data_IF_581116545727
#
_entry.id   IF_581116545727
#
_cell.length_a   1.000
_cell.length_b   1.000
_cell.length_c   1.000
_cell.angle_alpha   90.00
_cell.angle_beta   90.00
_cell.angle_gamma   90.00
#
_symmetry.space_group_name_H-M   'P 1'
#
loop_
_entity.id
_entity.type
_entity.pdbx_description
1 polymer ?
#
# COMPACT_ATOMS: atom_id res chain seq x y z
N UNK A 1 -32.48 45.04 -27.87
CA UNK A 1 -32.21 44.58 -26.34
C UNK A 1 -32.62 43.44 -25.58
N UNK A 2 -34.14 43.04 -25.59
CA UNK A 2 -34.28 42.01 -25.26
C UNK A 2 -33.36 40.53 -25.75
N UNK A 3 -33.53 40.44 -26.92
CA UNK A 3 -32.84 39.31 -27.72
C UNK A 3 -31.45 38.93 -26.93
N UNK A 4 -30.80 40.06 -26.70
CA UNK A 4 -29.48 39.91 -26.35
C UNK A 4 -29.51 39.44 -25.06
N UNK A 5 -30.13 39.70 -23.97
CA UNK A 5 -30.55 39.37 -23.12
C UNK A 5 -30.52 37.87 -22.61
N UNK A 6 -31.91 37.35 -23.68
CA UNK A 6 -32.23 36.11 -24.04
C UNK A 6 -31.07 35.33 -24.42
N UNK A 7 -30.19 35.31 -25.21
CA UNK A 7 -29.29 34.85 -26.01
C UNK A 7 -28.15 35.08 -24.57
N UNK A 8 -27.71 35.67 -23.91
CA UNK A 8 -27.01 35.41 -22.95
C UNK A 8 -27.44 34.56 -21.48
N UNK A 9 -28.56 34.77 -21.35
CA UNK A 9 -29.37 33.47 -20.19
C UNK A 9 -28.98 32.37 -20.73
N UNK A 10 -29.33 32.11 -21.95
CA UNK A 10 -29.08 30.58 -22.59
C UNK A 10 -28.00 30.53 -22.87
N UNK A 11 -26.93 31.15 -23.27
CA UNK A 11 -25.38 31.04 -23.08
C UNK A 11 -25.09 30.96 -21.44
N UNK A 12 -25.36 31.21 -20.14
CA UNK A 12 -24.84 31.40 -19.13
C UNK A 12 -25.49 29.60 -18.84
N UNK A 13 -26.89 29.43 -19.39
CA UNK A 13 -27.62 27.88 -18.73
C UNK A 13 -26.81 27.06 -19.80
N UNK A 14 -25.98 26.96 -21.02
CA UNK A 14 -25.48 26.22 -21.40
C UNK A 14 -24.45 25.94 -20.79
N UNK A 15 -23.49 26.85 -20.39
CA UNK A 15 -22.49 26.81 -20.35
C UNK A 15 -22.19 26.32 -18.89
N UNK A 16 -23.42 26.87 -17.57
CA UNK A 16 -23.64 25.50 -16.21
C UNK A 16 -24.05 24.19 -16.52
N UNK A 17 -24.86 24.28 -17.66
CA UNK A 17 -24.89 22.66 -17.74
C UNK A 17 -23.90 21.93 -18.54
N UNK A 18 -22.67 22.51 -18.68
CA UNK A 18 -21.22 21.94 -19.44
C UNK A 18 -20.82 21.60 -18.13
N UNK A 19 -20.36 22.57 -16.80
CA UNK A 19 -20.06 22.54 -15.93
C UNK A 19 -20.62 21.02 -15.09
N UNK A 20 -21.77 21.02 -15.12
CA UNK A 20 -22.56 19.52 -14.41
C UNK A 20 -22.04 18.81 -14.76
N UNK A 21 -22.18 18.44 -16.24
CA UNK A 21 -21.67 17.06 -16.76
C UNK A 21 -20.41 16.56 -16.85
N UNK A 22 -19.13 17.64 -16.97
CA UNK A 22 -17.79 17.34 -16.82
C UNK A 22 -17.48 17.06 -14.96
N UNK A 23 -18.40 17.54 -13.85
CA UNK A 23 -18.51 17.52 -12.52
C UNK A 23 -18.53 15.96 -12.41
N UNK A 24 -20.26 15.88 -12.87
CA UNK A 24 -20.38 14.24 -12.83
C UNK A 24 -20.11 13.38 -13.67
N UNK A 25 -18.96 13.61 -14.61
CA UNK A 25 -18.18 12.99 -15.32
C UNK A 25 -17.24 12.69 -14.28
N UNK A 26 -16.46 13.35 -13.86
CA UNK A 26 -15.10 13.56 -12.89
C UNK A 26 -15.71 12.77 -11.66
N UNK A 27 -16.94 12.58 -11.18
CA UNK A 27 -17.01 12.17 -10.08
C UNK A 27 -17.27 11.05 -10.53
N UNK A 28 -17.87 10.22 -11.59
CA UNK A 28 -18.21 8.48 -12.02
C UNK A 28 -16.66 8.48 -12.08
N UNK A 29 -16.14 9.10 -12.53
CA UNK A 29 -14.86 7.99 -13.01
C UNK A 29 -14.13 8.07 -11.84
N UNK A 30 -13.84 9.05 -11.21
CA UNK A 30 -13.70 8.87 -9.56
C UNK A 30 -13.92 7.61 -8.49
N UNK A 31 -15.31 7.81 -8.60
CA UNK A 31 -15.77 6.19 -8.15
C UNK A 31 -15.43 4.95 -8.77
N UNK A 32 -15.53 5.20 -10.09
CA UNK A 32 -15.00 3.67 -10.60
C UNK A 32 -13.60 3.54 -9.98
N UNK A 33 -12.88 4.54 -10.25
CA UNK A 33 -11.27 4.37 -9.86
C UNK A 33 -10.96 4.08 -8.52
N UNK A 34 -11.79 4.53 -7.89
CA UNK A 34 -12.30 3.96 -6.37
C UNK A 34 -12.31 2.71 -6.23
N UNK A 35 -13.18 2.10 -6.77
CA UNK A 35 -13.94 0.88 -6.44
C UNK A 35 -12.30 -0.40 -7.30
N UNK A 36 -11.83 -0.18 -8.30
CA UNK A 36 -10.81 -0.53 -8.76
C UNK A 36 -9.59 -0.72 -8.05
N UNK A 37 -9.61 0.28 -7.52
CA UNK A 37 -8.14 0.54 -6.15
C UNK A 37 -8.60 -0.09 -5.11
N UNK A 38 -9.37 -0.50 -4.85
CA UNK A 38 -10.09 -1.07 -3.59
C UNK A 38 -10.15 -2.95 -3.93
N UNK A 39 -10.32 -3.10 -5.21
CA UNK A 39 -10.14 -4.48 -5.69
C UNK A 39 -8.89 -5.05 -5.48
N UNK A 40 -8.27 -4.03 -6.41
CA UNK A 40 -6.50 -4.39 -6.20
C UNK A 40 -5.79 -4.19 -5.33
N UNK A 41 -6.70 -3.42 -4.02
CA UNK A 41 -5.82 -3.52 -2.60
C UNK A 41 -6.12 -4.84 -1.88
N UNK A 42 -7.46 -5.09 -2.28
CA UNK A 42 -7.83 -6.38 -1.76
C UNK A 42 -7.62 -7.90 -2.32
N UNK A 43 -7.33 -7.92 -3.57
CA UNK A 43 -6.11 -8.70 -4.61
C UNK A 43 -4.69 -8.83 -3.76
N UNK A 44 -4.45 -7.80 -4.19
CA UNK A 44 -2.57 -7.73 -2.86
C UNK A 44 -2.92 -8.28 -1.25
N UNK A 45 -3.90 -7.92 -0.44
CA UNK A 45 -3.94 -8.85 0.50
C UNK A 45 -4.23 -10.02 0.62
N UNK A 46 -4.84 -10.32 -0.22
CA UNK A 46 -4.86 -11.97 -0.20
C UNK A 46 -3.68 -12.21 -0.54
N UNK A 47 -2.83 -12.34 -1.44
CA UNK A 47 -1.70 -12.77 -1.93
C UNK A 47 -0.47 -12.40 -1.14
N UNK A 48 -0.46 -11.23 -0.37
CA UNK A 48 0.24 -11.08 0.86
C UNK A 48 0.09 -12.65 1.55
N UNK A 49 -1.35 -12.73 2.48
CA UNK A 49 -1.77 -13.42 3.31
C UNK A 49 -1.36 -14.91 2.95
N UNK A 50 -1.36 -15.25 1.63
CA UNK A 50 -0.83 -16.77 0.85
C UNK A 50 0.83 -16.82 0.81
N UNK A 51 1.31 -15.74 0.88
CA UNK A 51 3.09 -15.26 0.48
C UNK A 51 3.72 -15.41 2.06
N UNK A 52 2.82 -15.21 3.23
CA UNK A 52 3.66 -14.86 4.94
C UNK A 52 4.19 -16.06 5.03
N UNK A 53 3.48 -17.98 4.78
CA UNK A 53 4.27 -18.66 5.02
C UNK A 53 5.64 -18.75 4.53
N UNK A 54 5.77 -18.64 3.14
CA UNK A 54 6.76 -19.03 2.21
C UNK A 54 8.12 -17.64 2.66
N UNK A 55 7.32 -16.27 3.55
CA UNK A 55 8.10 -15.73 3.82
C UNK A 55 8.91 -15.95 5.09
N UNK A 56 8.03 -16.60 6.04
CA UNK A 56 8.18 -16.99 7.39
C UNK A 56 9.14 -17.85 7.41
N UNK A 57 9.09 -18.83 6.11
CA UNK A 57 10.10 -19.75 6.12
C UNK A 57 11.47 -19.60 5.98
N UNK A 58 11.88 -18.47 4.74
CA UNK A 58 12.69 -18.20 4.38
C UNK A 58 13.63 -17.28 5.44
N UNK A 59 12.48 -16.27 6.37
CA UNK A 59 13.67 -15.95 7.09
C UNK A 59 13.65 -16.54 8.59
N UNK A 60 13.27 -17.88 8.63
CA UNK A 60 13.81 -18.65 9.38
C UNK A 60 15.02 -18.91 9.24
N UNK A 61 14.78 -20.04 8.16
CA UNK A 61 15.93 -20.51 7.15
C UNK A 61 17.30 -19.48 7.31
N UNK A 62 16.73 -18.37 6.77
CA UNK A 62 18.26 -16.94 7.49
C UNK A 62 18.89 -16.84 8.24
N UNK A 63 17.98 -16.96 9.20
CA UNK A 63 17.91 -16.55 10.63
C UNK A 63 18.60 -17.81 11.17
N UNK A 64 18.66 -18.98 11.27
CA UNK A 64 18.88 -20.07 11.68
C UNK A 64 20.51 -20.54 10.80
N UNK A 65 20.53 -20.31 8.94
CA UNK A 65 21.67 -20.34 9.10
C UNK A 65 22.85 -19.00 9.36
N UNK A 66 22.28 -17.59 9.39
CA UNK A 66 23.30 -16.99 10.18
C UNK A 66 23.64 -16.94 11.85
N UNK A 67 22.55 -17.70 12.19
CA UNK A 67 23.36 -18.40 13.71
C UNK A 67 23.90 -19.61 13.89
N UNK A 68 23.78 -20.17 13.13
CA UNK A 68 25.00 -21.41 12.68
C UNK A 68 26.55 -20.82 12.73
N UNK A 69 26.57 -19.80 12.04
CA UNK A 69 27.85 -18.76 11.70
C UNK A 69 28.77 -18.55 13.07
N UNK A 70 27.77 -17.81 14.15
CA UNK A 70 28.11 -17.99 15.62
C UNK A 70 28.91 -18.95 16.45
N UNK A 71 30.07 -19.25 17.40
CA UNK A 71 30.62 -19.78 17.48
C UNK A 71 29.70 -19.84 19.13
N UNK A 72 29.37 -19.05 19.51
CA UNK A 72 28.72 -19.17 21.12
C UNK A 72 27.23 -19.37 21.35
N UNK A 73 26.61 -19.79 21.66
CA UNK A 73 25.40 -20.45 21.70
C UNK A 73 24.34 -19.12 22.90
N UNK A 74 24.78 -18.17 23.17
CA UNK A 74 24.51 -16.87 23.56
C UNK A 74 24.17 -16.30 22.13
N UNK A 75 25.32 -15.81 21.98
CA UNK A 75 25.23 -15.00 20.64
C UNK A 75 24.63 -15.44 19.51
N UNK A 76 23.90 -17.32 19.03
CA UNK A 76 23.40 -17.88 17.99
C UNK A 76 21.69 -17.26 18.10
N UNK A 77 21.13 -17.40 19.76
CA UNK A 77 19.87 -17.40 20.03
C UNK A 77 19.55 -15.63 20.54
N UNK A 78 20.65 -14.60 20.07
CA UNK A 78 20.76 -13.23 19.55
C UNK A 78 20.46 -12.79 18.62
N UNK A 79 21.28 -13.96 17.85
CA UNK A 79 21.09 -13.35 16.19
C UNK A 79 19.91 -14.07 15.67
N UNK A 80 19.36 -15.04 16.13
CA UNK A 80 18.27 -15.54 15.59
C UNK A 80 16.75 -14.87 15.70
N UNK A 81 16.82 -14.25 16.99
CA UNK A 81 15.82 -13.44 17.50
C UNK A 81 15.96 -11.98 16.66
N UNK A 82 16.75 -11.54 16.85
CA UNK A 82 17.05 -10.12 15.94
C UNK A 82 16.60 -10.20 14.86
N UNK A 83 17.30 -11.27 13.59
CA UNK A 83 16.54 -11.27 12.30
C UNK A 83 15.16 -11.78 12.29
N UNK A 84 14.89 -13.06 13.26
CA UNK A 84 13.55 -12.90 13.15
C UNK A 84 12.57 -11.96 13.16
N UNK A 85 13.02 -11.21 14.26
CA UNK A 85 12.43 -9.71 14.83
C UNK A 85 12.14 -8.76 13.53
N UNK A 86 13.53 -8.72 12.93
CA UNK A 86 13.52 -7.30 11.97
C UNK A 86 13.09 -7.80 10.24
N UNK A 87 13.16 -9.38 10.23
CA UNK A 87 12.33 -10.06 9.19
C UNK A 87 10.70 -9.96 9.10
N UNK A 88 10.09 -10.47 10.29
CA UNK A 88 8.54 -10.76 10.72
C UNK A 88 8.14 -9.30 10.37
N UNK A 89 8.59 -8.15 11.03
CA UNK A 89 8.02 -7.05 11.62
C UNK A 89 7.49 -6.69 10.52
N UNK A 90 8.36 -6.26 9.37
CA UNK A 90 7.65 -5.50 7.81
C UNK A 90 6.22 -6.43 7.38
N UNK A 91 6.67 -7.57 7.26
CA UNK A 91 5.48 -8.88 7.21
C UNK A 91 4.08 -8.53 7.65
N UNK A 92 4.10 -8.15 9.37
CA UNK A 92 3.36 -8.20 10.52
C UNK A 92 2.86 -6.89 9.78
N UNK A 93 3.46 -5.69 9.96
CA UNK A 93 2.91 -3.82 9.81
C UNK A 93 1.74 -4.29 8.21
N UNK A 94 2.36 -4.76 7.18
CA UNK A 94 1.92 -4.95 5.60
C UNK A 94 0.32 -5.72 5.92
N UNK A 95 1.01 -6.94 6.52
CA UNK A 95 -0.30 -8.04 6.35
C UNK A 95 -1.55 -6.81 7.09
N UNK A 96 -1.38 -6.56 8.74
CA UNK A 96 -1.99 -5.75 9.56
C UNK A 96 -3.04 -4.43 8.48
N UNK A 97 -2.06 -3.37 8.02
CA UNK A 97 -2.51 -2.18 7.01
C UNK A 97 -3.25 -2.81 6.13
N UNK A 98 -2.91 -3.75 5.00
CA UNK A 98 -3.78 -4.73 4.44
C UNK A 98 -5.27 -5.17 4.50
N UNK A 99 -5.18 -6.05 6.30
CA UNK A 99 -6.25 -6.36 6.52
C UNK A 99 -7.16 -5.16 7.06
N UNK A 100 -6.82 -4.07 7.19
CA UNK A 100 -7.29 -2.65 7.71
C UNK A 100 -8.15 -2.10 6.67
N UNK A 101 -7.66 -1.91 5.21
CA UNK A 101 -8.10 -1.72 3.99
C UNK A 101 -9.00 -2.62 3.77
N UNK A 102 -9.12 -4.17 3.79
CA UNK A 102 -10.32 -5.16 3.56
C UNK A 102 -11.18 -5.23 4.38
N UNK A 103 -11.28 -4.63 5.71
CA UNK A 103 -12.58 -4.68 6.67
C UNK A 103 -13.00 -3.26 7.00
N UNK A 104 -12.31 -2.35 5.97
CA UNK A 104 -12.83 -1.23 5.57
C UNK A 104 -13.06 0.31 7.12
N UNK A 105 -12.08 0.01 7.81
CA UNK A 105 -11.98 1.01 8.76
C UNK A 105 -12.73 0.72 10.13
N UNK A 106 -13.57 -0.19 10.19
CA UNK A 106 -14.11 -0.59 11.66
C UNK A 106 -13.76 -0.61 13.01
N UNK A 107 -12.61 -1.00 12.96
CA UNK A 107 -11.61 -1.56 13.53
C UNK A 107 -10.36 -0.92 13.95
N UNK A 108 -10.43 0.35 13.78
CA UNK A 108 -9.43 1.46 14.39
C UNK A 108 -8.80 1.73 15.24
N UNK A 109 -9.67 1.80 16.15
CA UNK A 109 -9.13 1.91 17.84
C UNK A 109 -8.28 1.11 18.51
N UNK A 110 -8.82 -0.17 19.27
CA UNK A 110 -7.84 -0.98 19.57
C UNK A 110 -6.59 -1.56 18.26
N UNK A 111 -6.77 -1.60 17.19
CA UNK A 111 -5.89 -2.42 16.12
C UNK A 111 -4.47 -1.07 15.99
N UNK A 112 -5.14 0.09 16.04
CA UNK A 112 -3.85 1.24 15.98
C UNK A 112 -3.09 0.93 17.32
N UNK A 113 -3.99 0.88 18.72
CA UNK A 113 -2.92 1.24 19.33
C UNK A 113 -2.01 -0.54 19.62
N UNK A 114 -2.23 -1.06 19.26
CA UNK A 114 -1.34 -2.96 19.31
C UNK A 114 -0.30 -2.20 18.25
N UNK A 115 -0.27 -1.68 17.07
CA UNK A 115 0.34 -1.27 16.20
C UNK A 115 1.43 -0.07 16.53
N UNK A 116 0.81 0.87 17.32
CA UNK A 116 2.27 1.62 17.53
C UNK A 116 3.56 0.77 18.36
N UNK A 117 3.22 -0.22 18.85
CA UNK A 117 4.65 -0.27 19.57
C UNK A 117 5.27 -0.99 18.40
N UNK A 118 4.62 -1.89 17.80
CA UNK A 118 5.35 -2.66 16.16
C UNK A 118 5.76 -1.47 15.19
N UNK A 119 5.48 -0.80 15.06
CA UNK A 119 5.71 0.35 14.32
C UNK A 119 6.75 1.75 14.61
N UNK A 120 6.91 1.21 16.36
CA UNK A 120 7.70 2.06 16.84
C UNK A 120 9.00 1.31 16.69
N UNK A 121 9.17 -0.35 17.28
CA UNK A 121 10.14 -1.17 16.74
C UNK A 121 10.57 -1.16 15.57
N UNK A 122 10.02 -0.82 14.95
CA UNK A 122 9.87 -0.65 13.05
C UNK A 122 10.96 0.80 12.79
N UNK A 123 10.72 1.55 13.23
CA UNK A 123 11.46 2.73 13.49
C UNK A 123 12.61 3.00 14.11
N UNK A 124 12.89 2.38 14.74
CA UNK A 124 14.38 2.24 15.81
C UNK A 124 15.76 1.55 14.70
N UNK A 125 15.01 0.43 13.85
CA UNK A 125 15.95 0.36 12.70
C UNK A 125 16.33 1.33 11.69
N UNK A 126 17.77 1.21 11.16
CA UNK A 126 18.11 2.26 10.22
C UNK A 126 17.50 2.25 8.71
N UNK A 127 17.48 3.34 8.53
CA UNK A 127 16.76 3.37 7.19
C UNK A 127 17.12 2.28 5.86
N UNK A 128 18.66 2.27 6.13
CA UNK A 128 19.40 1.14 5.35
C UNK A 128 18.53 -0.42 6.00
N UNK A 129 18.39 -0.39 7.31
CA UNK A 129 18.08 -2.11 7.38
C UNK A 129 16.34 -2.24 7.14
N UNK A 130 16.07 -1.42 7.02
CA UNK A 130 14.56 -1.09 7.20
C UNK A 130 14.17 -1.00 5.71
N UNK A 131 15.18 -0.81 4.50
CA UNK A 131 15.29 -1.02 3.04
C UNK A 131 15.43 -2.22 3.14
N UNK A 132 16.49 -3.26 3.26
CA UNK A 132 16.81 -4.48 3.04
C UNK A 132 16.10 -5.20 3.37
N UNK A 133 15.32 -5.01 4.83
CA UNK A 133 14.51 -6.15 5.66
C UNK A 133 13.12 -6.27 5.00
N UNK A 134 12.43 -5.06 4.61
CA UNK A 134 11.26 -4.66 3.87
C UNK A 134 11.14 -4.96 2.00
N UNK A 135 12.39 -4.90 1.57
CA UNK A 135 13.21 -5.28 0.03
C UNK A 135 12.57 -6.73 0.04
N UNK A 136 13.71 -7.72 1.42
CA UNK A 136 13.97 -8.89 0.84
C UNK A 136 12.53 -9.83 1.90
N UNK A 137 11.86 -9.15 2.69
CA UNK A 137 10.87 -10.44 3.02
C UNK A 137 10.04 -9.74 2.53
N UNK A 138 9.09 -8.30 1.99
CA UNK A 138 7.94 -8.34 1.49
C UNK A 138 7.90 -7.68 0.03
N UNK A 139 8.54 -6.85 -0.61
CA UNK A 139 8.75 -5.94 -1.95
C UNK A 139 8.97 -7.53 -3.30
N UNK A 140 9.96 -7.61 -2.74
CA UNK A 140 10.58 -8.88 -4.17
C UNK A 140 9.77 -10.12 -4.24
N UNK A 141 9.35 -10.72 -2.54
CA UNK A 141 8.27 -11.91 -3.11
C UNK A 141 6.88 -11.47 -4.03
N UNK A 142 6.48 -10.66 -3.46
CA UNK A 142 4.94 -10.08 -3.73
C UNK A 142 5.29 -9.39 -5.50
N UNK A 143 6.23 -8.99 -5.98
CA UNK A 143 6.71 -8.26 -6.60
C UNK A 143 7.20 -9.90 -7.66
N UNK A 144 7.57 -10.55 -7.31
CA UNK A 144 7.64 -12.21 -7.94
C UNK A 144 6.45 -12.55 -8.45
N UNK A 145 5.53 -12.78 -7.17
CA UNK A 145 4.14 -13.08 -7.00
C UNK A 145 3.05 -12.56 -7.95
N UNK A 146 3.31 -11.26 -8.37
CA UNK A 146 2.50 -10.42 -9.47
C UNK A 146 2.94 -10.92 -10.42
N UNK A 147 4.66 -10.72 -10.92
CA UNK A 147 5.06 -11.38 -12.22
C UNK A 147 4.52 -12.64 -12.63
N UNK A 148 4.81 -13.29 -11.82
CA UNK A 148 4.03 -14.89 -11.87
C UNK A 148 2.67 -15.02 -12.45
N UNK A 149 1.52 -14.06 -11.92
CA UNK A 149 0.49 -14.13 -12.02
C UNK A 149 0.15 -13.45 -13.40
N UNK A 150 0.84 -12.59 -13.75
CA UNK A 150 0.84 -11.66 -15.12
C UNK A 150 0.89 -12.85 -16.33
N UNK A 151 2.60 -13.46 -15.99
CA UNK A 151 2.74 -14.63 -16.95
C UNK A 151 1.15 -15.75 -17.02
N UNK A 152 0.64 -16.32 -16.35
CA UNK A 152 -0.73 -17.60 -15.97
C UNK A 152 -0.88 -17.17 -15.75
N UNK A 153 -2.13 -16.11 -15.62
CA UNK A 153 -3.28 -15.85 -14.87
C UNK A 153 -4.07 -15.60 -16.08
N UNK A 154 -5.67 -15.27 -16.06
CA UNK A 154 -6.77 -14.73 -16.90
C UNK A 154 -6.02 -13.70 -17.55
N UNK A 155 -6.76 -13.62 -18.54
CA UNK A 155 -6.99 -11.99 -19.38
C UNK A 155 -7.47 -10.90 -18.23
N UNK A 156 -8.47 -11.43 -17.67
CA UNK A 156 -9.01 -10.43 -16.33
C UNK A 156 -8.32 -10.13 -15.26
N UNK A 157 -7.70 -11.30 -14.66
CA UNK A 157 -6.44 -10.95 -13.92
C UNK A 157 -5.20 -10.30 -13.72
N UNK A 158 -4.67 -9.99 -15.29
CA UNK A 158 -3.54 -9.23 -15.86
C UNK A 158 -4.01 -8.25 -16.12
N UNK A 159 -5.24 -7.48 -16.39
CA UNK A 159 -5.65 -6.29 -16.71
C UNK A 159 -5.19 -5.69 -15.12
N UNK A 160 -5.76 -6.75 -14.11
CA UNK A 160 -5.52 -5.81 -12.16
C UNK A 160 -3.88 -5.69 -12.02
N UNK A 161 -3.07 -6.42 -12.78
CA UNK A 161 -1.64 -6.35 -12.05
C UNK A 161 -1.07 -5.22 -12.21
N UNK A 162 -0.70 -4.43 -13.30
CA UNK A 162 -0.31 -3.30 -13.08
C UNK A 162 -0.96 -2.19 -12.59
N UNK A 163 -2.00 -2.11 -11.79
CA UNK A 163 -2.56 -1.46 -11.50
C UNK A 163 -2.35 -1.33 -9.69
N UNK A 164 -2.41 -2.87 -9.28
CA UNK A 164 -1.82 -3.41 -8.47
C UNK A 164 -0.68 -3.26 -7.78
N UNK A 165 0.27 -3.50 -8.83
CA UNK A 165 1.97 -2.78 -8.21
C UNK A 165 2.14 -1.82 -8.66
N UNK A 166 1.23 -0.85 -9.20
CA UNK A 166 1.81 0.59 -8.87
C UNK A 166 1.32 0.65 -6.99
N UNK A 167 0.29 0.30 -6.98
CA UNK A 167 -0.22 0.72 -5.72
C UNK A 167 0.86 -0.19 -4.32
N UNK A 168 1.16 -0.88 -4.68
CA UNK A 168 1.79 -1.53 -4.20
C UNK A 168 3.28 -1.25 -3.59
N UNK A 169 4.02 -0.75 -4.68
CA UNK A 169 5.25 0.48 -4.77
C UNK A 169 4.75 1.40 -3.44
N UNK A 170 3.52 2.31 -3.95
CA UNK A 170 3.29 3.30 -3.38
C UNK A 170 3.26 2.53 -1.41
N UNK A 171 2.52 1.77 -1.37
CA UNK A 171 2.45 1.23 0.23
C UNK A 171 3.85 0.89 0.58
N UNK A 172 4.81 -0.03 -0.52
CA UNK A 172 5.60 -0.20 0.20
C UNK A 172 7.02 1.21 0.67
N UNK A 173 6.40 1.94 0.30
CA UNK A 173 7.75 3.05 0.37
C UNK A 173 7.17 4.25 1.51
N UNK A 174 5.69 4.29 1.65
CA UNK A 174 4.69 4.34 2.80
C UNK A 174 5.02 3.67 4.35
N UNK A 175 5.53 2.60 3.76
CA UNK A 175 6.03 1.22 4.64
C UNK A 175 7.07 2.06 5.34
N UNK A 176 7.90 2.13 4.64
CA UNK A 176 9.46 2.82 4.78
C UNK A 176 9.72 4.02 5.49
N UNK A 177 8.84 4.87 4.87
CA UNK A 177 9.06 6.18 5.52
C UNK A 177 8.25 6.68 6.40
N UNK A 178 6.71 6.82 6.65
CA UNK A 178 5.78 6.93 7.55
C UNK A 178 5.25 5.80 7.71
N UNK A 179 5.43 4.69 8.38
CA UNK A 179 4.25 3.73 8.50
C UNK A 179 3.19 3.94 9.19
N UNK A 180 3.15 4.97 10.18
CA UNK A 180 2.29 5.57 10.63
C UNK A 180 0.74 5.78 9.88
N UNK A 181 0.93 6.39 8.53
CA UNK A 181 -0.03 7.01 7.74
C UNK A 181 -1.01 5.98 6.78
N UNK A 182 0.18 4.52 7.26
CA UNK A 182 -0.42 3.73 6.35
C UNK A 182 -1.34 3.05 7.47
N UNK A 183 -2.00 3.09 8.45
CA UNK A 183 -3.12 2.72 9.50
C UNK A 183 -4.05 3.74 9.38
N UNK A 184 -3.02 5.43 9.65
CA UNK A 184 -4.36 6.38 9.55
C UNK A 184 -5.01 6.64 8.21
N UNK A 185 -4.63 6.13 6.90
CA UNK A 185 -4.84 6.28 5.99
C UNK A 185 -4.34 5.38 5.00
N UNK A 186 -4.88 3.78 4.99
CA UNK A 186 -4.71 2.50 4.25
C UNK A 186 -4.77 2.56 2.62
N UNK A 187 -5.34 3.64 2.70
CA UNK A 187 -5.28 3.20 1.03
C UNK A 187 -4.36 4.33 0.87
N UNK A 188 -3.36 4.58 -0.15
CA UNK A 188 -2.87 4.94 -0.18
C UNK A 188 -3.15 6.50 -1.46
N UNK A 189 -2.52 7.59 -1.47
CA UNK A 189 -3.19 8.75 -2.04
C UNK A 189 -3.77 8.24 -3.61
N UNK A 190 -4.75 8.38 -3.89
CA UNK A 190 -5.73 7.76 -5.03
C UNK A 190 -4.55 8.86 -6.22
N UNK A 191 -4.38 9.73 -5.93
CA UNK A 191 -4.32 11.21 -6.37
C UNK A 191 -2.73 10.64 -6.86
N UNK A 192 -2.61 11.33 -8.13
CA UNK A 192 -1.13 10.48 -9.06
C UNK A 192 0.02 12.37 -7.96
N UNK A 193 1.25 11.49 -8.50
CA UNK A 193 2.49 12.11 -8.09
C UNK A 193 1.81 13.89 -8.62
N UNK A 194 1.31 14.11 -9.57
CA UNK A 194 0.87 15.70 -10.05
C UNK A 194 0.06 16.49 -9.33
N UNK A 195 -0.60 15.40 -8.26
CA UNK A 195 -1.92 16.64 -7.67
C UNK A 195 -1.27 16.77 -6.12
N UNK A 196 -0.33 16.31 -5.21
CA UNK A 196 0.29 16.57 -4.01
C UNK A 196 1.18 18.12 -4.09
N UNK A 197 1.21 18.52 -5.50
CA UNK A 197 1.61 19.98 -5.36
C UNK A 197 0.73 20.82 -5.87
N UNK A 198 -0.68 20.18 -6.39
CA UNK A 198 -1.15 21.73 -6.36
C UNK A 198 -2.33 21.70 -4.89
N UNK A 199 -2.46 20.36 -4.20
CA UNK A 199 -3.02 21.05 -3.39
C UNK A 199 -2.23 21.44 -1.57
N UNK A 200 -0.99 20.62 -1.74
CA UNK A 200 0.20 21.59 -0.74
C UNK A 200 0.74 22.46 -1.20
N UNK A 201 0.18 23.47 -1.60
CA UNK A 201 0.97 24.81 -2.66
C UNK A 201 2.65 24.47 -1.49
N UNK A 202 3.55 24.57 -2.07
CA UNK A 202 4.95 24.49 -2.25
C UNK A 202 5.10 25.81 -2.35
N UNK A 203 4.67 27.13 -2.04
CA UNK A 203 5.70 28.62 -1.78
C UNK A 203 7.23 28.19 -1.00
#
# INVERSE_FOLDING_TARGET
MRVAIVNLMLAVYRFGAVLYATSAAVSTIHLIKITVDQQCLRFLGFTFLNLVPLMYERIHARAVASARRRRQPAARRRVKRDMLMAGLLPAYLACTAMSLVSVGGSILGAGLLMMQSSVFAFMQFSLRERLEATWSCLFRPCAMALAILYRVGTPETKMYIPRAYELFTRFYLRLLTNPQQLFEQPAPDLFSYGTYQMIHGFS
#
